data_IF_518924569323
#
_entry.id   IF_518924569323
#
_cell.length_a   1.000
_cell.length_b   1.000
_cell.length_c   1.000
_cell.angle_alpha   90.00
_cell.angle_beta   90.00
_cell.angle_gamma   90.00
#
_symmetry.space_group_name_H-M   'P 1'
#
loop_
_entity.id
_entity.type
_entity.pdbx_description
1 polymer ?
#
# COMPACT_ATOMS: atom_id res chain seq x y z
N UNK A 1 44.33 1.51 20.61
CA UNK A 1 44.41 0.43 20.32
C UNK A 1 44.33 0.39 18.88
N UNK A 2 43.47 0.88 18.09
CA UNK A 2 43.59 0.91 16.56
C UNK A 2 44.86 1.04 16.05
N UNK A 3 45.31 2.37 16.55
CA UNK A 3 46.92 3.12 16.40
C UNK A 3 48.23 2.35 16.09
N UNK A 4 48.05 1.36 17.44
CA UNK A 4 49.02 0.13 17.35
C UNK A 4 49.38 -0.69 16.28
N UNK A 5 48.09 -0.98 15.99
CA UNK A 5 47.86 -1.72 15.17
C UNK A 5 48.11 -1.99 13.66
N UNK A 6 47.78 -0.86 13.52
CA UNK A 6 47.90 -0.39 12.10
C UNK A 6 49.65 0.11 11.49
N UNK A 7 49.85 0.88 12.35
CA UNK A 7 51.32 1.70 12.48
C UNK A 7 52.36 0.35 13.22
N UNK A 8 52.24 -0.10 13.78
CA UNK A 8 53.12 -1.20 14.34
C UNK A 8 53.59 -2.42 13.25
N UNK A 9 53.25 -2.49 12.37
CA UNK A 9 53.17 -3.37 11.25
C UNK A 9 54.04 -2.93 9.49
N UNK A 10 54.31 -1.54 10.24
CA UNK A 10 54.92 -1.12 8.77
C UNK A 10 56.56 -2.18 8.41
N UNK A 11 56.24 -2.98 7.75
CA UNK A 11 57.70 -3.63 7.25
C UNK A 11 59.04 -2.40 6.81
N UNK A 12 59.80 -2.99 7.99
CA UNK A 12 60.73 -1.88 8.14
C UNK A 12 62.06 -1.88 6.93
N UNK A 13 61.84 -2.98 5.63
CA UNK A 13 62.88 -2.99 4.59
C UNK A 13 62.31 -2.87 3.18
N UNK A 14 61.67 -3.33 3.12
CA UNK A 14 60.90 -3.76 1.38
C UNK A 14 59.64 -3.40 0.76
N UNK A 15 59.46 -2.28 0.36
CA UNK A 15 58.32 -1.96 -0.58
C UNK A 15 58.14 -2.87 -2.05
N UNK A 16 57.95 -4.25 -1.55
CA UNK A 16 57.90 -5.03 -2.57
C UNK A 16 55.89 -5.37 -3.03
N UNK A 17 55.90 -4.72 -4.57
CA UNK A 17 54.41 -5.66 -4.62
C UNK A 17 53.68 -6.10 -3.59
N UNK A 18 54.07 -7.17 -3.32
CA UNK A 18 53.01 -8.40 -2.49
C UNK A 18 53.36 -7.86 -1.52
N UNK A 19 54.37 -7.08 -0.57
CA UNK A 19 53.96 -7.01 0.88
C UNK A 19 52.63 -5.18 0.71
N UNK A 20 52.61 -4.80 -0.12
CA UNK A 20 51.52 -3.54 -0.08
C UNK A 20 50.41 -4.48 -0.33
N UNK A 21 50.09 -5.21 -1.16
CA UNK A 21 48.78 -6.04 -1.49
C UNK A 21 48.65 -7.06 -0.37
N UNK A 22 48.97 -7.36 0.43
CA UNK A 22 48.81 -8.25 2.00
C UNK A 22 48.50 -7.63 2.80
N UNK A 23 49.67 -6.46 2.87
CA UNK A 23 49.03 -5.22 3.75
C UNK A 23 47.24 -4.42 3.68
N UNK A 24 47.52 -4.15 2.67
CA UNK A 24 46.11 -3.96 1.90
C UNK A 24 44.67 -4.77 2.20
N UNK A 25 45.18 -6.06 2.27
CA UNK A 25 44.23 -6.86 2.60
C UNK A 25 43.63 -7.07 3.84
N UNK A 26 44.62 -7.01 4.33
CA UNK A 26 44.26 -7.37 6.59
C UNK A 26 43.64 -6.25 6.90
N UNK A 27 43.86 -5.04 6.04
CA UNK A 27 43.47 -3.91 6.45
C UNK A 27 42.02 -3.58 6.17
N UNK A 28 41.86 -3.74 5.21
CA UNK A 28 39.88 -4.19 4.69
C UNK A 28 39.20 -5.21 5.27
N UNK A 29 39.98 -6.26 5.47
CA UNK A 29 39.95 -7.54 6.69
C UNK A 29 38.90 -7.00 8.29
N UNK A 30 39.89 -6.06 8.65
CA UNK A 30 39.86 -5.05 9.97
C UNK A 30 38.52 -4.10 9.97
N UNK A 31 38.94 -3.37 8.77
CA UNK A 31 37.43 -2.49 8.67
C UNK A 31 36.44 -2.86 8.27
N UNK A 32 36.74 -3.99 7.53
CA UNK A 32 35.16 -4.79 7.40
C UNK A 32 34.77 -5.30 8.53
N UNK A 33 35.31 -6.00 9.49
CA UNK A 33 35.07 -6.13 10.32
C UNK A 33 34.68 -5.48 11.57
N UNK A 34 34.90 -4.37 11.42
CA UNK A 34 34.45 -3.31 12.65
C UNK A 34 32.66 -2.96 12.30
N UNK A 35 32.97 -2.86 10.34
CA UNK A 35 31.62 -2.27 10.12
C UNK A 35 30.65 -3.09 9.54
N UNK A 36 30.80 -3.94 10.19
CA UNK A 36 29.90 -5.32 9.32
C UNK A 36 28.85 -5.43 10.63
N UNK A 37 29.14 -5.14 12.16
CA UNK A 37 28.12 -4.75 12.92
C UNK A 37 27.28 -3.66 12.45
N UNK A 38 27.43 -2.76 12.18
CA UNK A 38 27.09 -1.44 11.80
C UNK A 38 26.23 -1.75 10.53
N UNK A 39 26.53 -2.36 9.38
CA UNK A 39 25.85 -2.96 8.39
C UNK A 39 24.60 -3.57 8.54
N UNK A 40 25.25 -4.94 9.37
CA UNK A 40 23.66 -5.98 9.96
C UNK A 40 22.78 -5.16 11.00
N UNK A 41 23.06 -4.01 11.80
CA UNK A 41 22.08 -3.23 12.55
C UNK A 41 21.33 -1.88 11.45
N UNK A 42 21.68 -1.93 10.09
CA UNK A 42 21.63 -0.44 9.78
C UNK A 42 20.06 -2.02 8.65
N UNK A 43 20.89 -3.12 8.14
CA UNK A 43 19.87 -3.69 7.34
C UNK A 43 19.16 -4.46 8.20
N UNK A 44 19.39 -4.49 9.13
CA UNK A 44 18.14 -5.60 10.26
C UNK A 44 16.65 -4.40 10.61
N UNK A 45 17.41 -3.03 10.97
CA UNK A 45 16.19 -1.86 10.95
C UNK A 45 15.54 -1.48 9.65
N UNK A 46 16.63 -1.26 8.26
CA UNK A 46 15.89 -1.42 7.28
C UNK A 46 14.66 -1.87 6.94
N UNK A 47 15.13 -3.20 6.65
CA UNK A 47 14.16 -4.36 6.33
C UNK A 47 13.27 -4.25 7.70
N UNK A 48 13.74 -4.29 8.82
CA UNK A 48 12.24 -4.41 9.88
C UNK A 48 11.34 -3.37 9.73
N UNK A 49 11.87 -2.25 9.30
CA UNK A 49 11.16 -1.05 9.33
C UNK A 49 10.26 -0.66 7.93
N UNK A 50 10.72 -1.42 7.25
CA UNK A 50 10.03 -1.86 5.46
C UNK A 50 8.64 -2.64 5.39
N UNK A 51 9.38 -4.12 6.33
CA UNK A 51 7.84 -4.95 7.08
C UNK A 51 6.70 -4.36 8.02
N UNK A 52 7.13 -3.73 8.64
CA UNK A 52 5.92 -3.11 9.65
C UNK A 52 5.29 -2.20 8.87
N UNK A 53 6.09 -1.33 7.76
CA UNK A 53 5.26 -0.33 7.00
C UNK A 53 4.36 -1.07 6.04
N UNK A 54 4.67 -1.78 4.93
CA UNK A 54 4.02 -2.63 4.15
C UNK A 54 3.57 -3.63 4.14
N UNK A 55 3.83 -4.35 5.54
CA UNK A 55 2.66 -5.78 5.66
C UNK A 55 4.60 -6.87 4.39
N UNK A 56 4.22 -8.34 4.61
CA UNK A 56 5.19 -9.03 3.69
C UNK A 56 3.92 -9.09 2.46
N UNK A 57 4.87 -8.17 1.60
CA UNK A 57 3.94 -8.47 0.08
C UNK A 57 5.32 -8.58 -0.81
N UNK A 58 5.39 -9.79 -1.51
CA UNK A 58 5.78 -10.86 -2.42
C UNK A 58 5.35 -10.36 -3.86
N UNK A 59 5.12 -9.71 -4.67
CA UNK A 59 4.55 -9.21 -5.64
C UNK A 59 5.71 -9.41 -7.16
N UNK A 60 5.57 -10.40 -7.57
CA UNK A 60 6.57 -11.45 -9.13
C UNK A 60 6.25 -10.62 -9.97
N UNK A 61 4.60 -9.68 -10.34
CA UNK A 61 4.38 -8.63 -11.66
C UNK A 61 5.26 -7.45 -10.99
N UNK A 62 6.03 -7.19 -10.24
CA UNK A 62 6.85 -5.86 -10.43
C UNK A 62 8.00 -5.90 -10.73
N UNK A 63 8.81 -7.14 -10.73
CA UNK A 63 9.82 -7.40 -11.42
C UNK A 63 9.83 -7.27 -13.16
N UNK A 64 8.58 -7.19 -13.64
CA UNK A 64 8.22 -6.88 -15.31
C UNK A 64 8.71 -5.74 -15.45
N UNK A 65 10.29 -5.06 -16.30
CA UNK A 65 10.67 -3.76 -16.26
C UNK A 65 9.67 -3.44 -17.73
N UNK A 66 9.11 -2.30 -17.62
CA UNK A 66 7.81 -1.91 -18.16
C UNK A 66 7.98 -0.49 -18.85
N UNK A 67 8.82 -0.35 -20.17
CA UNK A 67 9.07 0.49 -20.72
C UNK A 67 8.35 1.97 -20.33
N UNK A 68 6.70 1.64 -20.16
CA UNK A 68 5.56 2.83 -20.28
C UNK A 68 6.23 3.40 -18.99
N UNK A 69 7.13 2.91 -17.27
CA UNK A 69 7.66 3.57 -16.53
C UNK A 69 8.77 4.91 -16.33
N UNK A 70 9.20 4.55 -17.49
CA UNK A 70 10.13 5.59 -18.35
C UNK A 70 9.82 6.74 -18.80
N UNK A 71 8.94 7.54 -18.38
CA UNK A 71 8.18 8.57 -19.04
C UNK A 71 8.66 9.78 -18.24
N UNK A 72 10.09 10.49 -18.29
CA UNK A 72 11.17 11.26 -16.95
C UNK A 72 9.95 12.91 -17.30
N UNK A 73 9.56 13.19 -18.47
CA UNK A 73 8.50 13.92 -18.63
C UNK A 73 7.41 14.40 -18.34
N UNK A 74 6.68 13.47 -17.85
CA UNK A 74 5.53 12.84 -17.16
C UNK A 74 5.18 12.60 -15.43
N UNK A 75 6.72 12.58 -15.16
CA UNK A 75 7.22 12.47 -13.68
C UNK A 75 7.64 13.70 -13.38
N UNK A 76 8.51 14.28 -14.68
CA UNK A 76 8.83 15.78 -14.05
C UNK A 76 7.70 16.75 -14.12
N UNK A 77 6.87 17.01 -14.73
CA UNK A 77 5.50 17.86 -14.48
C UNK A 77 4.47 17.69 -13.84
N UNK A 78 4.18 16.12 -13.25
CA UNK A 78 3.62 15.75 -11.96
C UNK A 78 4.53 16.21 -10.46
N UNK A 79 5.85 16.05 -10.37
CA UNK A 79 7.03 16.28 -9.42
C UNK A 79 6.47 17.53 -9.01
N UNK A 80 6.81 18.74 -10.21
CA UNK A 80 6.63 20.22 -9.63
C UNK A 80 5.66 21.19 -9.57
N UNK A 81 4.47 20.26 -9.90
CA UNK A 81 3.16 21.07 -9.93
C UNK A 81 1.63 20.28 -9.02
N UNK A 82 2.56 18.88 -8.69
CA UNK A 82 1.30 18.13 -7.41
C UNK A 82 1.41 19.09 -6.26
N UNK A 83 0.20 19.56 -5.44
CA UNK A 83 -0.20 19.89 -4.05
C UNK A 83 0.70 18.85 -3.07
N UNK A 84 1.04 17.65 -3.58
CA UNK A 84 1.68 16.31 -2.56
C UNK A 84 2.74 16.74 -2.41
N UNK A 85 4.07 16.89 -3.67
CA UNK A 85 4.72 17.74 -3.49
C UNK A 85 5.33 18.65 -2.86
N UNK A 86 4.84 19.67 -2.59
CA UNK A 86 4.35 21.10 -1.82
C UNK A 86 4.23 20.58 -0.23
N UNK A 87 3.17 19.39 -0.09
CA UNK A 87 3.38 19.16 1.33
C UNK A 87 4.79 18.19 1.67
N UNK A 88 5.57 17.70 1.44
CA UNK A 88 6.56 16.66 1.66
C UNK A 88 7.83 18.01 1.33
N UNK A 89 7.54 19.24 0.54
CA UNK A 89 8.75 20.09 1.09
C UNK A 89 8.57 20.83 2.23
N UNK A 90 7.34 21.18 2.45
CA UNK A 90 7.19 21.89 4.14
C UNK A 90 7.53 20.59 5.41
N UNK A 91 7.28 19.39 5.01
CA UNK A 91 7.50 18.60 5.76
C UNK A 91 9.03 18.43 6.26
N UNK A 92 9.68 18.00 4.86
CA UNK A 92 11.26 17.97 5.17
C UNK A 92 12.02 19.82 5.65
N UNK A 93 11.48 20.80 5.45
CA UNK A 93 12.03 21.82 5.66
C UNK A 93 11.42 22.23 7.35
N UNK A 94 10.55 21.74 7.51
CA UNK A 94 10.33 21.44 9.52
C UNK A 94 11.26 20.59 10.16
N UNK A 95 11.59 19.39 9.45
CA UNK A 95 12.84 18.59 9.90
C UNK A 95 13.56 18.92 10.15
N UNK A 96 14.35 19.63 8.99
CA UNK A 96 15.49 20.37 9.35
C UNK A 96 15.85 21.45 10.18
N UNK A 97 14.51 22.46 9.82
CA UNK A 97 14.04 23.49 11.07
C UNK A 97 14.49 22.96 12.68
N UNK A 98 13.42 22.14 12.98
CA UNK A 98 13.27 21.26 14.09
C UNK A 98 15.19 20.68 14.51
N UNK A 99 15.79 20.18 13.42
CA UNK A 99 16.90 19.13 13.99
C UNK A 99 17.97 20.28 14.01
N UNK A 100 18.38 21.11 13.04
CA UNK A 100 18.93 22.48 13.31
C UNK A 100 18.86 23.32 14.68
N UNK A 101 17.29 23.72 15.17
CA UNK A 101 17.13 23.76 16.52
C UNK A 101 18.02 23.36 17.32
N UNK A 102 17.89 21.81 17.56
CA UNK A 102 17.88 21.12 18.07
C UNK A 102 19.92 21.09 18.46
N UNK A 103 20.57 21.27 18.00
CA UNK A 103 21.90 20.96 16.82
C UNK A 103 22.20 22.71 17.80
N UNK A 104 21.96 23.41 16.97
CA UNK A 104 22.39 24.87 17.48
C UNK A 104 22.56 24.85 19.62
N UNK A 105 20.96 24.08 19.95
CA UNK A 105 21.18 24.33 21.46
C UNK A 105 22.09 23.52 22.15
N UNK A 106 22.34 22.42 21.61
CA UNK A 106 23.39 21.52 22.24
C UNK A 106 24.89 22.15 21.61
N UNK A 107 25.16 22.89 20.53
CA UNK A 107 26.01 23.48 20.68
C UNK A 107 26.66 24.98 21.06
N UNK A 108 25.99 25.42 21.01
CA UNK A 108 25.21 26.49 22.51
C UNK A 108 25.77 26.30 23.91
N UNK A 109 25.16 25.37 24.35
CA UNK A 109 25.15 24.66 25.58
C UNK A 109 26.90 24.11 26.28
N UNK A 110 27.30 23.45 24.89
CA UNK A 110 28.57 23.06 24.68
C UNK A 110 29.58 23.79 24.48
N UNK A 111 29.20 24.86 24.09
CA UNK A 111 30.42 26.46 23.33
C UNK A 111 31.16 26.39 24.80
N UNK A 112 30.66 26.99 25.98
CA UNK A 112 32.12 27.34 27.19
C UNK A 112 32.52 26.46 27.94
N UNK A 113 32.49 25.02 27.54
CA UNK A 113 32.97 23.79 28.22
C UNK A 113 33.96 23.41 26.83
N UNK A 114 33.71 23.81 25.59
CA UNK A 114 34.65 23.58 24.48
C UNK A 114 36.15 24.65 24.71
N UNK A 115 35.42 25.74 25.32
CA UNK A 115 36.53 27.41 25.11
C UNK A 115 37.42 26.97 26.15
N UNK A 116 36.86 26.82 27.30
CA UNK A 116 37.98 26.04 28.34
C UNK A 116 38.63 24.86 28.60
N UNK A 117 38.38 23.75 27.24
CA UNK A 117 38.94 22.90 27.43
C UNK A 117 40.62 22.47 27.52
N UNK A 118 41.20 23.78 26.33
CA UNK A 118 42.11 23.70 25.64
C UNK A 118 43.33 24.19 26.88
N UNK A 119 42.73 24.13 28.40
CA UNK A 119 43.62 24.59 29.26
C UNK A 119 44.26 23.59 30.31
N UNK A 120 43.24 22.34 29.90
CA UNK A 120 43.11 20.97 30.74
C UNK A 120 44.05 20.01 30.74
N UNK A 121 44.78 20.38 29.89
CA UNK A 121 45.51 19.04 29.18
C UNK A 121 45.22 17.77 28.20
N UNK A 122 46.02 17.36 27.00
CA UNK A 122 45.55 16.69 26.10
C UNK A 122 44.67 15.81 26.26
N UNK A 123 44.68 14.63 27.01
CA UNK A 123 43.26 13.54 27.70
C UNK A 123 41.73 13.96 27.85
N UNK A 124 42.33 14.86 29.25
CA UNK A 124 40.87 15.46 29.23
C UNK A 124 40.06 16.48 28.56
N UNK A 125 40.98 17.13 27.64
CA UNK A 125 40.26 17.54 26.27
C UNK A 125 39.40 16.71 25.32
N UNK A 126 40.50 15.56 25.10
CA UNK A 126 39.56 14.61 24.43
C UNK A 126 38.55 13.69 25.05
N UNK A 127 38.29 13.76 26.44
CA UNK A 127 36.91 13.53 27.01
C UNK A 127 36.18 13.87 27.36
N UNK A 128 36.27 15.17 26.93
CA UNK A 128 35.03 16.62 27.03
C UNK A 128 34.16 16.29 25.74
N UNK A 129 35.05 16.55 24.56
CA UNK A 129 34.73 15.99 23.27
C UNK A 129 34.56 14.82 23.00
N UNK A 130 34.29 13.81 23.60
CA UNK A 130 34.01 12.17 23.34
C UNK A 130 32.28 12.58 23.74
N UNK A 131 32.71 12.97 25.28
CA UNK A 131 31.37 13.47 25.86
C UNK A 131 30.08 13.76 25.16
N UNK A 132 30.49 15.40 24.70
CA UNK A 132 29.81 16.41 24.16
C UNK A 132 28.93 15.87 22.77
N UNK A 133 30.66 14.77 22.20
CA UNK A 133 30.06 14.44 20.56
C UNK A 133 28.62 13.31 20.82
N UNK A 134 28.99 12.36 21.73
CA UNK A 134 28.01 11.34 22.10
C UNK A 134 26.57 11.79 22.42
N UNK A 135 26.62 12.69 23.44
CA UNK A 135 25.50 13.79 23.96
C UNK A 135 24.74 13.92 23.03
N UNK A 136 25.42 14.92 22.00
CA UNK A 136 24.90 15.28 20.63
C UNK A 136 24.19 14.70 19.63
N UNK A 137 25.08 13.44 19.64
CA UNK A 137 24.62 12.33 18.98
C UNK A 137 23.44 11.28 19.36
N UNK A 138 23.39 11.57 20.31
CA UNK A 138 21.69 10.97 21.12
C UNK A 138 20.52 11.26 21.45
N UNK A 139 20.98 13.27 21.73
CA UNK A 139 19.65 13.91 20.98
C UNK A 139 19.32 14.06 20.12
N UNK A 140 19.89 14.55 18.92
CA UNK A 140 19.82 14.19 17.43
C UNK A 140 19.12 13.13 17.35
N UNK A 141 19.66 11.63 17.90
CA UNK A 141 19.30 10.44 17.51
C UNK A 141 17.91 10.33 18.14
N UNK A 142 17.35 10.56 19.32
CA UNK A 142 16.42 10.79 20.09
C UNK A 142 15.16 11.71 18.97
N UNK A 143 15.32 13.05 18.70
CA UNK A 143 14.68 13.83 17.72
C UNK A 143 14.85 13.37 16.64
N UNK A 144 15.12 12.74 16.14
CA UNK A 144 14.76 12.03 14.77
C UNK A 144 14.17 10.59 15.04
N UNK A 145 14.01 9.92 15.77
CA UNK A 145 12.98 8.86 16.42
C UNK A 145 11.38 9.50 16.42
N UNK A 146 11.47 10.72 17.51
CA UNK A 146 10.52 11.66 17.17
C UNK A 146 9.81 11.72 16.23
N UNK A 147 10.59 12.46 15.38
CA UNK A 147 10.00 12.84 13.75
C UNK A 147 9.53 11.54 12.86
N UNK A 148 10.12 10.60 13.33
CA UNK A 148 10.27 9.77 12.13
C UNK A 148 8.50 8.75 13.04
N UNK A 149 8.26 8.90 14.15
CA UNK A 149 6.98 8.76 14.55
C UNK A 149 6.02 9.44 14.30
N UNK A 150 6.11 10.66 14.33
CA UNK A 150 5.47 11.18 13.48
C UNK A 150 4.69 11.45 12.14
N UNK A 151 6.00 11.21 11.40
CA UNK A 151 5.81 10.89 9.88
C UNK A 151 5.47 9.33 9.84
N UNK A 152 5.87 8.18 10.43
CA UNK A 152 5.06 7.35 10.48
C UNK A 152 3.40 7.49 11.14
N UNK A 153 2.88 7.49 11.67
CA UNK A 153 1.29 7.82 11.78
C UNK A 153 0.46 8.94 10.68
N UNK A 154 1.32 9.98 10.59
CA UNK A 154 0.53 10.78 9.00
C UNK A 154 0.66 9.78 8.25
N UNK A 155 2.01 9.46 7.62
CA UNK A 155 1.39 8.27 6.43
C UNK A 155 0.81 6.95 6.66
N UNK A 156 0.82 6.57 7.50
CA UNK A 156 -0.09 5.97 8.30
C UNK A 156 -2.02 5.99 7.67
N UNK A 157 -1.96 7.03 8.59
CA UNK A 157 -3.40 7.89 8.65
C UNK A 157 -3.57 7.86 6.82
N UNK A 158 -3.23 9.03 6.37
CA UNK A 158 -2.86 8.47 4.73
C UNK A 158 -3.10 7.84 4.15
N UNK A 159 -2.13 6.49 4.08
CA UNK A 159 -2.75 4.97 3.32
C UNK A 159 -4.33 4.54 3.71
N UNK A 160 -4.55 4.82 4.97
CA UNK A 160 -6.04 4.51 5.64
C UNK A 160 -6.89 5.16 4.65
N UNK A 161 -6.74 6.79 4.33
CA UNK A 161 -7.84 7.36 3.65
C UNK A 161 -7.48 6.95 2.57
N UNK A 162 -6.28 6.36 1.78
CA UNK A 162 -6.17 6.12 0.21
C UNK A 162 -6.63 4.49 -0.12
N UNK A 163 -7.25 4.06 0.87
CA UNK A 163 -8.19 2.52 0.56
C UNK A 163 -9.41 2.91 0.83
N UNK A 164 -10.10 4.22 1.43
CA UNK A 164 -11.25 3.96 1.63
C UNK A 164 -12.17 4.60 0.31
N UNK A 165 -13.19 3.67 -0.27
CA UNK A 165 -13.03 3.70 -1.36
C UNK A 165 -14.26 5.28 -1.15
N UNK A 166 -14.63 6.03 -2.29
CA UNK A 166 -15.76 7.02 -2.10
C UNK A 166 -16.88 6.48 -2.50
N UNK A 167 -17.70 7.73 -1.96
CA UNK A 167 -19.30 7.76 -2.61
C UNK A 167 -19.57 7.33 -3.65
N UNK A 168 -18.71 8.09 -4.69
CA UNK A 168 -18.71 7.53 -6.12
C UNK A 168 -18.29 6.18 -6.47
N UNK A 169 -17.57 5.77 -6.45
CA UNK A 169 -16.53 4.16 -6.43
C UNK A 169 -17.40 3.40 -5.58
N UNK A 170 -18.34 3.77 -4.81
CA UNK A 170 -19.04 2.73 -3.94
C UNK A 170 -20.07 2.62 -5.14
N UNK A 171 -20.41 3.36 -5.53
CA UNK A 171 -21.45 3.89 -6.86
C UNK A 171 -21.77 2.65 -8.11
N UNK A 172 -20.35 3.10 -8.22
CA UNK A 172 -19.59 2.73 -9.47
C UNK A 172 -19.51 1.12 -9.30
N UNK A 173 -18.55 0.76 -7.95
CA UNK A 173 -19.10 -0.96 -7.65
C UNK A 173 -20.13 -1.63 -7.79
N UNK A 174 -21.22 -1.06 -7.01
CA UNK A 174 -22.42 -1.54 -7.07
C UNK A 174 -22.96 -1.43 -8.39
N UNK A 175 -22.90 -0.71 -9.38
CA UNK A 175 -23.29 -0.74 -10.97
C UNK A 175 -22.49 -1.71 -11.53
N UNK A 176 -21.55 -2.27 -11.07
CA UNK A 176 -20.33 -3.20 -12.11
C UNK A 176 -20.74 -4.82 -11.24
N UNK A 177 -21.12 -4.95 -9.71
CA UNK A 177 -21.13 -6.03 -9.44
C UNK A 177 -22.55 -6.75 -9.31
N UNK A 178 -24.11 -5.65 -9.41
CA UNK A 178 -25.03 -5.58 -9.84
C UNK A 178 -25.59 -5.50 -10.89
N UNK A 179 -25.30 -4.61 -11.78
CA UNK A 179 -25.65 -4.36 -12.81
C UNK A 179 -26.63 -3.06 -12.80
N UNK A 180 -27.18 -2.46 -13.77
CA UNK A 180 -27.85 -1.37 -13.47
C UNK A 180 -29.16 -1.79 -13.25
N UNK A 181 -29.68 -1.60 -12.32
CA UNK A 181 -31.54 -1.29 -12.21
C UNK A 181 -31.99 -1.51 -13.21
N UNK A 182 -31.93 -0.52 -13.72
CA UNK A 182 -32.78 -0.47 -15.18
C UNK A 182 -32.78 -1.04 -16.35
N UNK A 183 -31.74 -2.29 -15.91
CA UNK A 183 -31.56 -2.95 -16.75
C UNK A 183 -32.43 -4.25 -16.24
N UNK A 184 -32.15 -4.58 -15.27
CA UNK A 184 -32.26 -5.60 -13.93
C UNK A 184 -34.32 -5.67 -14.16
N UNK A 185 -34.41 -4.57 -14.44
CA UNK A 185 -36.41 -4.36 -14.33
C UNK A 185 -36.33 -4.45 -15.60
N UNK A 186 -35.64 -4.07 -16.47
CA UNK A 186 -36.41 -4.44 -18.01
C UNK A 186 -36.19 -6.21 -18.32
N UNK A 187 -35.27 -6.66 -17.61
CA UNK A 187 -35.07 -8.07 -18.10
C UNK A 187 -35.80 -8.53 -17.11
N UNK A 188 -36.58 -8.54 -16.09
CA UNK A 188 -37.39 -9.02 -15.39
C UNK A 188 -38.86 -9.03 -15.65
N UNK A 189 -39.16 -7.71 -16.97
CA UNK A 189 -40.23 -7.08 -17.49
C UNK A 189 -40.55 -8.18 -18.57
N UNK A 190 -39.47 -8.20 -19.35
CA UNK A 190 -39.37 -9.24 -20.96
C UNK A 190 -39.19 -10.57 -20.57
N UNK A 191 -38.98 -10.96 -19.71
CA UNK A 191 -39.21 -12.75 -18.65
C UNK A 191 -40.58 -12.73 -18.52
N UNK A 192 -41.38 -12.02 -17.88
CA UNK A 192 -43.15 -11.56 -17.53
C UNK A 192 -43.40 -11.70 -19.09
N UNK A 193 -43.16 -11.23 -20.15
CA UNK A 193 -43.85 -11.26 -21.08
C UNK A 193 -43.53 -12.44 -21.96
N UNK A 194 -42.29 -12.78 -22.04
CA UNK A 194 -41.82 -14.33 -22.74
C UNK A 194 -42.74 -15.20 -21.62
N UNK A 195 -42.67 -15.68 -20.48
CA UNK A 195 -43.64 -16.56 -19.69
C UNK A 195 -45.22 -16.64 -20.31
N UNK A 196 -45.96 -15.17 -20.37
CA UNK A 196 -47.30 -14.61 -21.04
C UNK A 196 -47.10 -15.34 -22.47
N UNK A 197 -46.17 -14.60 -23.12
CA UNK A 197 -46.64 -15.52 -24.53
C UNK A 197 -46.17 -16.90 -24.40
N UNK A 198 -45.52 -17.92 -23.98
CA UNK A 198 -45.56 -19.41 -24.15
C UNK A 198 -46.74 -19.73 -23.68
N UNK A 199 -46.89 -18.98 -22.49
CA UNK A 199 -48.34 -19.85 -21.58
C UNK A 199 -49.71 -19.73 -22.74
N UNK A 200 -49.85 -18.20 -23.66
CA UNK A 200 -50.92 -18.01 -24.30
C UNK A 200 -50.82 -19.20 -25.30
N UNK A 201 -49.46 -19.20 -25.96
CA UNK A 201 -49.22 -20.50 -26.97
C UNK A 201 -49.47 -22.02 -26.67
N UNK A 202 -49.78 -22.05 -25.27
CA UNK A 202 -50.12 -23.73 -24.60
C UNK A 202 -51.66 -23.60 -24.95
N UNK A 203 -52.51 -22.75 -24.86
CA UNK A 203 -53.81 -22.02 -24.86
C UNK A 203 -54.65 -23.53 -26.16
N UNK A 204 -53.78 -23.45 -27.23
CA UNK A 204 -54.87 -23.67 -28.19
C UNK A 204 -54.55 -25.76 -27.84
N UNK A 205 -53.32 -25.70 -27.63
CA UNK A 205 -53.17 -27.06 -27.22
C UNK A 205 -53.74 -27.96 -25.92
N UNK A 206 -54.92 -27.22 -25.41
CA UNK A 206 -55.73 -27.74 -24.06
C UNK A 206 -56.82 -28.51 -24.87
N UNK A 207 -57.61 -29.36 -24.01
CA UNK A 207 -58.53 -29.74 -24.14
C UNK A 207 -59.69 -28.96 -23.90
N UNK A 208 -60.13 -27.92 -22.74
CA UNK A 208 -60.91 -27.41 -22.61
C UNK A 208 -61.00 -26.55 -21.52
N UNK A 209 -61.08 -25.29 -21.45
CA UNK A 209 -61.11 -23.81 -21.16
C UNK A 209 -62.48 -23.98 -20.03
N UNK A 210 -61.97 -23.82 -18.62
CA UNK A 210 -62.95 -23.73 -17.97
C UNK A 210 -62.69 -21.69 -17.44
N UNK A 211 -64.01 -21.16 -17.74
CA UNK A 211 -64.27 -19.66 -17.20
C UNK A 211 -65.38 -19.65 -15.92
N UNK A 212 -64.96 -18.67 -15.42
CA UNK A 212 -65.51 -18.20 -14.60
C UNK A 212 -65.73 -16.69 -15.10
N UNK A 213 -67.40 -16.77 -15.32
CA UNK A 213 -67.59 -15.54 -16.23
C UNK A 213 -67.05 -13.92 -16.30
N UNK A 214 -66.73 -13.52 -14.92
CA UNK A 214 -66.12 -12.50 -15.25
C UNK A 214 -64.10 -11.79 -14.44
N UNK A 215 -63.81 -13.05 -13.85
CA UNK A 215 -62.84 -13.08 -13.02
C UNK A 215 -61.42 -14.24 -13.92
N UNK A 216 -61.86 -15.22 -14.62
CA UNK A 216 -60.70 -16.06 -14.27
C UNK A 216 -60.88 -17.39 -15.65
N UNK A 217 -60.21 -17.20 -16.13
CA UNK A 217 -60.08 -19.06 -17.25
C UNK A 217 -59.03 -19.46 -16.45
N UNK A 218 -59.14 -20.48 -16.91
CA UNK A 218 -58.37 -21.48 -17.03
C UNK A 218 -58.14 -22.88 -18.14
N UNK A 219 -56.93 -22.75 -18.67
CA UNK A 219 -57.10 -23.94 -19.67
C UNK A 219 -56.67 -25.33 -19.24
N UNK A 220 -56.98 -26.51 -19.47
CA UNK A 220 -56.86 -28.40 -18.78
C UNK A 220 -56.39 -28.72 -20.31
N UNK A 221 -55.21 -29.65 -19.48
CA UNK A 221 -55.18 -30.98 -20.68
C UNK A 221 -54.80 -32.00 -20.01
N UNK A 222 -55.85 -32.73 -20.52
CA UNK A 222 -55.84 -34.33 -20.18
C UNK A 222 -56.03 -35.18 -21.22
N UNK A 223 -54.95 -36.25 -21.67
CA UNK A 223 -55.25 -37.51 -22.29
C UNK A 223 -54.97 -38.69 -21.63
N UNK A 224 -56.57 -39.31 -21.96
CA UNK A 224 -56.74 -40.17 -21.12
C UNK A 224 -55.98 -41.55 -20.55
N UNK A 225 -55.03 -41.55 -21.81
CA UNK A 225 -54.14 -43.01 -21.58
C UNK A 225 -52.99 -42.66 -21.11
N UNK A 226 -52.56 -41.73 -21.11
CA UNK A 226 -50.81 -40.72 -20.73
C UNK A 226 -51.02 -39.83 -19.49
N UNK A 227 -52.12 -39.57 -19.15
CA UNK A 227 -52.44 -38.52 -17.83
C UNK A 227 -52.80 -39.13 -16.57
N UNK A 228 -52.53 -39.29 -15.24
CA UNK A 228 -52.99 -39.67 -14.47
C UNK A 228 -53.80 -38.52 -13.36
N UNK A 229 -53.90 -37.17 -13.92
CA UNK A 229 -54.78 -36.01 -13.41
C UNK A 229 -54.51 -34.98 -14.83
N UNK A 230 -55.44 -34.00 -15.15
CA UNK A 230 -55.48 -32.89 -15.83
C UNK A 230 -54.24 -32.25 -15.37
N UNK A 231 -53.86 -31.57 -16.20
CA UNK A 231 -52.85 -30.34 -16.36
C UNK A 231 -53.09 -28.85 -16.59
N UNK A 232 -53.02 -27.76 -15.90
CA UNK A 232 -53.18 -26.72 -15.77
C UNK A 232 -51.92 -26.02 -17.42
N UNK A 233 -52.62 -25.76 -18.11
CA UNK A 233 -51.18 -25.06 -19.38
C UNK A 233 -51.46 -23.73 -18.98
N UNK A 234 -52.50 -23.16 -18.78
CA UNK A 234 -53.07 -21.81 -18.54
C UNK A 234 -53.83 -21.23 -17.91
N UNK A 235 -53.52 -19.79 -16.86
CA UNK A 235 -54.23 -19.50 -16.31
C UNK A 235 -54.33 -17.85 -16.14
N UNK A 236 -55.60 -17.27 -16.34
CA UNK A 236 -55.41 -15.54 -16.60
C UNK A 236 -56.71 -15.05 -15.84
N UNK A 237 -56.52 -13.74 -15.56
CA UNK A 237 -57.99 -13.46 -14.66
C UNK A 237 -57.66 -11.65 -15.60
N UNK A 238 -59.18 -11.33 -15.71
CA UNK A 238 -59.78 -10.20 -16.51
C UNK A 238 -59.12 -10.14 -17.93
N UNK A 239 -58.44 -9.27 -18.60
CA UNK A 239 -57.90 -9.21 -20.19
C UNK A 239 -57.38 -10.34 -20.41
N UNK A 240 -56.63 -11.22 -19.78
CA UNK A 240 -55.77 -12.04 -19.69
C UNK A 240 -56.76 -13.58 -19.85
N UNK A 241 -58.15 -13.59 -19.30
CA UNK A 241 -58.68 -14.42 -19.37
C UNK A 241 -59.44 -14.43 -20.28
N UNK A 242 -59.93 -12.90 -20.86
CA UNK A 242 -60.77 -12.64 -22.16
C UNK A 242 -60.01 -13.02 -23.28
N UNK A 243 -58.32 -12.84 -23.34
CA UNK A 243 -57.57 -13.75 -24.12
C UNK A 243 -57.81 -15.22 -24.39
N UNK A 244 -57.76 -15.91 -23.26
CA UNK A 244 -58.20 -17.37 -23.12
C UNK A 244 -59.09 -18.16 -23.46
N UNK A 245 -60.46 -17.22 -23.45
CA UNK A 245 -61.55 -17.76 -23.62
C UNK A 245 -61.89 -17.88 -25.38
#
# INVERSE_FOLDING_TARGET
TFTRVCLGRLPDNDLTWTSLSSTGLSWARHLGLILLPFVLCLLATSVGASLLQTGFLLSYKSLIPSLARFNPLARLSSLVFSKQSLIVLVKSAIKIAIVSLVAYSEIRDAYPLLLSSPWEGLAQGLQVWQETALKLGMRIGATFVALAMVDYMIQRHQWWQSMRMTRQELREERRQTEGDPFVRSRLRQRQHYLARSRMMAAVPESDVVVTNPMHLAVALKYEIHQMRAPIVTAKGARLLADRIR
#
